data_IF_502056029212
#
_entry.id   IF_502056029212
#
_cell.length_a   1.000
_cell.length_b   1.000
_cell.length_c   1.000
_cell.angle_alpha   90.00
_cell.angle_beta   90.00
_cell.angle_gamma   90.00
#
_symmetry.space_group_name_H-M   'P 1'
#
loop_
_entity.id
_entity.type
_entity.pdbx_description
1 polymer ?
#
# COMPACT_ATOMS: atom_id res chain seq x y z
N UNK A 1 20.90 5.47 -34.11
CA UNK A 1 21.63 6.15 -32.90
C UNK A 1 20.95 5.35 -31.57
N UNK A 2 22.12 4.70 -30.95
CA UNK A 2 22.08 4.22 -29.50
C UNK A 2 20.73 5.41 -28.81
N UNK A 3 19.63 4.41 -28.43
CA UNK A 3 18.62 5.42 -27.79
C UNK A 3 19.58 5.90 -26.41
N UNK A 4 19.01 6.71 -25.68
CA UNK A 4 19.75 6.74 -24.53
C UNK A 4 18.96 6.19 -23.62
N UNK A 5 19.49 5.55 -22.56
CA UNK A 5 18.53 4.30 -22.10
C UNK A 5 17.89 5.12 -20.77
N UNK A 6 18.15 6.02 -20.46
CA UNK A 6 17.10 6.98 -19.55
C UNK A 6 16.05 7.69 -20.16
N UNK A 7 16.04 7.53 -21.43
CA UNK A 7 15.13 7.96 -22.14
C UNK A 7 13.82 7.04 -22.56
N UNK A 8 13.03 6.42 -21.75
CA UNK A 8 11.76 5.68 -21.55
C UNK A 8 11.13 6.28 -21.71
N UNK A 9 10.45 5.43 -22.87
CA UNK A 9 8.98 6.39 -23.32
C UNK A 9 7.57 5.30 -22.83
N UNK A 10 6.82 6.37 -21.97
CA UNK A 10 5.53 5.77 -21.81
C UNK A 10 4.03 5.97 -22.99
N UNK A 11 3.11 5.43 -22.55
CA UNK A 11 2.05 6.13 -22.65
C UNK A 11 1.48 8.06 -23.10
N UNK A 12 2.28 8.52 -21.87
CA UNK A 12 2.16 9.32 -21.11
C UNK A 12 3.09 10.48 -21.75
N UNK A 13 4.29 9.68 -22.22
CA UNK A 13 5.64 10.75 -22.62
C UNK A 13 6.50 10.07 -22.25
N UNK A 14 7.69 11.12 -22.11
CA UNK A 14 8.77 10.24 -21.34
C UNK A 14 8.84 10.46 -19.97
N UNK A 15 9.46 9.31 -19.89
CA UNK A 15 9.27 9.18 -17.87
C UNK A 15 10.00 9.83 -17.07
N UNK A 16 10.98 10.57 -17.51
CA UNK A 16 11.76 11.89 -16.45
C UNK A 16 10.93 12.97 -16.45
N UNK A 17 10.40 13.32 -17.78
CA UNK A 17 8.94 14.28 -17.70
C UNK A 17 8.08 14.35 -16.78
N UNK A 18 7.30 13.30 -17.04
CA UNK A 18 6.18 12.86 -15.90
C UNK A 18 6.51 12.70 -14.97
N UNK A 19 8.08 12.32 -14.50
CA UNK A 19 8.13 12.00 -13.50
C UNK A 19 8.35 13.87 -12.24
N UNK A 20 8.30 14.55 -13.30
CA UNK A 20 8.81 16.18 -12.60
C UNK A 20 7.44 16.79 -12.59
N UNK A 21 6.68 16.38 -13.39
CA UNK A 21 5.10 17.16 -13.60
C UNK A 21 3.71 15.78 -13.71
N UNK A 22 3.97 14.96 -12.64
CA UNK A 22 2.76 13.84 -12.87
C UNK A 22 1.50 14.60 -13.37
N UNK A 23 1.09 14.07 -14.56
CA UNK A 23 -0.45 14.56 -14.79
C UNK A 23 -1.43 13.25 -14.11
N UNK A 24 -2.92 14.01 -14.32
CA UNK A 24 -3.46 12.87 -13.65
C UNK A 24 -3.45 11.31 -14.18
N UNK A 25 -3.56 11.51 -15.32
CA UNK A 25 -3.34 9.82 -15.77
C UNK A 25 -2.92 8.90 -15.45
N UNK A 26 -0.89 9.59 -15.44
CA UNK A 26 0.00 9.04 -15.13
C UNK A 26 -0.41 8.60 -13.01
N UNK A 27 -0.90 9.41 -12.22
CA UNK A 27 -1.73 9.22 -11.12
C UNK A 27 -2.74 7.87 -11.22
N UNK A 28 -3.75 8.20 -12.15
CA UNK A 28 -4.92 7.25 -12.33
C UNK A 28 -4.08 5.58 -12.77
N UNK A 29 -2.94 5.71 -13.44
CA UNK A 29 -2.32 4.37 -13.63
C UNK A 29 -2.23 3.85 -12.39
N UNK A 30 -2.46 3.99 -11.44
CA UNK A 30 -2.48 2.68 -10.37
C UNK A 30 -3.41 1.99 -9.83
N UNK A 31 -4.79 2.22 -10.36
CA UNK A 31 -6.19 1.48 -10.81
C UNK A 31 -5.65 0.36 -12.04
N UNK A 32 -4.80 0.45 -12.56
CA UNK A 32 -4.47 -0.65 -13.48
C UNK A 32 -3.27 -2.07 -13.37
N UNK A 33 -2.12 -0.76 -12.52
CA UNK A 33 -1.62 -1.76 -11.83
C UNK A 33 -1.84 -3.36 -10.64
N UNK A 34 -1.65 -4.27 -11.31
CA UNK A 34 -2.31 -5.50 -10.15
C UNK A 34 -1.50 -5.84 -9.24
N UNK A 35 -1.61 -5.52 -7.94
CA UNK A 35 -1.05 -6.05 -7.03
C UNK A 35 -0.27 -7.31 -6.97
N UNK A 36 1.11 -7.51 -6.95
CA UNK A 36 1.96 -8.58 -6.93
C UNK A 36 1.08 -9.60 -5.94
N UNK A 37 0.80 -9.36 -5.21
CA UNK A 37 -0.48 -10.29 -4.20
C UNK A 37 -1.73 -11.33 -5.30
N UNK A 38 -2.14 -10.42 -5.61
CA UNK A 38 -3.46 -10.50 -7.30
C UNK A 38 -2.78 -11.48 -8.42
N UNK A 39 -1.47 -10.96 -8.92
CA UNK A 39 -0.85 -11.73 -9.54
C UNK A 39 0.02 -12.95 -9.26
N UNK A 40 0.30 -13.15 -8.04
CA UNK A 40 0.47 -14.73 -7.63
C UNK A 40 -0.79 -15.39 -7.67
N UNK A 41 -2.08 -15.04 -8.11
CA UNK A 41 -3.60 -15.77 -8.25
C UNK A 41 -4.54 -15.76 -6.97
N UNK A 42 -4.18 -14.90 -5.99
CA UNK A 42 -4.76 -14.44 -5.23
C UNK A 42 -5.20 -12.94 -5.04
N UNK A 43 -6.75 -13.12 -5.08
CA UNK A 43 -7.47 -11.64 -5.49
C UNK A 43 -7.08 -10.84 -6.55
N UNK A 44 -8.14 -9.55 -6.54
CA UNK A 44 -8.13 -9.05 -7.91
C UNK A 44 -7.76 -7.43 -7.62
N UNK A 45 -7.10 -6.78 -6.33
CA UNK A 45 -6.85 -5.79 -6.27
C UNK A 45 -5.86 -5.27 -6.78
N UNK A 46 -6.34 -3.74 -7.06
CA UNK A 46 -5.24 -2.76 -7.96
C UNK A 46 -4.18 -1.99 -6.55
N UNK A 47 -2.95 -1.40 -7.28
CA UNK A 47 -2.75 -0.61 -6.43
C UNK A 47 -3.09 0.88 -5.81
N UNK A 48 -4.43 1.02 -7.09
CA UNK A 48 -5.31 2.32 -6.06
C UNK A 48 -6.35 1.79 -5.30
N UNK A 49 -6.78 0.73 -5.34
CA UNK A 49 -7.44 0.28 -4.68
C UNK A 49 -6.88 0.22 -3.49
N UNK A 50 -5.59 -0.57 -3.37
CA UNK A 50 -4.95 -0.74 -2.07
C UNK A 50 -4.75 0.60 -0.87
N UNK A 51 -4.18 1.52 -1.97
CA UNK A 51 -3.83 2.89 -1.40
C UNK A 51 -5.33 3.47 -0.83
N UNK A 52 -5.86 3.47 -1.61
CA UNK A 52 -7.73 4.08 -1.33
C UNK A 52 -8.17 3.25 0.30
N UNK A 53 -7.42 2.27 0.43
CA UNK A 53 -8.14 1.54 1.60
C UNK A 53 -7.36 1.86 2.62
N UNK A 54 -5.82 2.16 2.71
CA UNK A 54 -5.40 2.57 3.47
C UNK A 54 -5.79 4.03 3.72
N UNK A 55 -6.09 5.10 2.89
CA UNK A 55 -6.75 6.19 3.18
C UNK A 55 -7.72 6.08 4.04
N UNK A 56 -8.70 5.05 3.87
CA UNK A 56 -9.83 4.55 4.79
C UNK A 56 -9.86 4.05 5.87
N UNK A 57 -8.16 3.51 6.24
CA UNK A 57 -8.14 3.12 7.68
C UNK A 57 -7.60 3.92 8.14
N UNK A 58 -6.64 4.85 7.82
CA UNK A 58 -6.21 6.49 8.10
C UNK A 58 -7.57 7.11 8.75
N UNK A 59 -8.77 7.64 8.00
CA UNK A 59 -9.83 7.90 8.63
C UNK A 59 -10.22 6.97 10.09
N UNK A 60 -10.50 5.90 9.94
CA UNK A 60 -10.51 4.95 11.12
C UNK A 60 -9.61 4.80 11.96
N UNK A 61 -8.29 4.97 12.10
CA UNK A 61 -7.67 4.89 12.90
C UNK A 61 -7.20 6.14 13.63
N UNK A 62 -7.12 7.71 12.60
CA UNK A 62 -7.58 8.62 13.50
C UNK A 62 -8.27 8.67 14.16
N UNK A 63 -9.79 8.49 14.43
CA UNK A 63 -10.75 8.44 15.37
C UNK A 63 -10.42 7.32 16.56
N UNK A 64 -10.03 5.92 16.33
CA UNK A 64 -9.66 4.99 17.05
C UNK A 64 -8.16 5.78 18.09
N UNK A 65 -7.59 6.70 17.75
CA UNK A 65 -6.52 7.12 18.62
C UNK A 65 -6.68 8.73 18.54
N UNK A 66 -7.54 9.40 18.64
CA UNK A 66 -7.98 10.62 18.61
C UNK A 66 -7.18 11.61 18.21
N UNK A 67 -6.89 11.43 16.99
CA UNK A 67 -5.67 12.46 16.48
C UNK A 67 -6.57 13.62 16.11
N UNK A 68 -6.15 15.04 15.87
CA UNK A 68 -6.63 15.66 15.48
C UNK A 68 -6.57 16.24 14.07
N UNK A 69 -7.60 17.24 13.47
CA UNK A 69 -8.07 17.28 12.07
C UNK A 69 -6.97 16.76 11.24
N UNK A 70 -5.51 18.24 11.69
CA UNK A 70 -4.26 18.21 10.83
C UNK A 70 -3.88 17.24 11.10
N UNK A 71 -3.39 16.22 11.58
CA UNK A 71 -2.88 14.87 11.77
C UNK A 71 -3.41 13.79 10.87
N UNK A 72 -5.11 13.67 11.29
CA UNK A 72 -5.55 13.01 10.27
C UNK A 72 -5.50 13.21 8.62
N UNK A 73 -5.35 14.39 8.41
CA UNK A 73 -5.57 14.58 6.86
C UNK A 73 -4.14 14.55 6.40
N UNK A 74 -3.01 14.82 7.00
CA UNK A 74 -1.96 14.32 6.43
C UNK A 74 -1.95 12.98 6.76
N UNK A 75 -2.55 11.89 7.33
CA UNK A 75 -2.15 10.96 7.40
C UNK A 75 -2.37 9.60 5.70
N UNK A 76 -4.32 11.05 5.71
CA UNK A 76 -4.87 10.41 4.63
C UNK A 76 -4.63 10.88 3.40
N UNK A 77 -3.54 12.25 3.08
CA UNK A 77 -2.88 12.07 2.12
C UNK A 77 -1.74 11.27 2.10
N UNK A 78 -0.48 11.13 3.13
CA UNK A 78 -0.18 9.57 2.71
C UNK A 78 -0.28 8.24 2.42
N UNK A 79 -1.52 7.81 3.12
CA UNK A 79 -1.85 7.34 2.60
C UNK A 79 -2.47 6.94 0.78
N UNK A 80 -3.26 8.04 0.55
CA UNK A 80 -3.60 7.66 -0.72
C UNK A 80 -1.89 8.16 -1.89
N UNK A 81 -1.49 8.33 -1.51
CA UNK A 81 0.04 8.63 -2.04
C UNK A 81 1.28 7.77 -2.00
N UNK A 82 0.97 7.21 -0.84
CA UNK A 82 2.63 5.81 -0.47
C UNK A 82 3.51 5.29 -1.71
N UNK A 83 2.58 5.01 -2.53
CA UNK A 83 2.66 3.97 -3.43
C UNK A 83 2.87 4.48 -4.69
N UNK A 84 2.90 5.82 -4.77
CA UNK A 84 2.41 7.19 -6.46
C UNK A 84 3.37 6.07 -7.25
N UNK A 85 5.26 5.92 -6.53
CA UNK A 85 5.88 5.50 -7.71
C UNK A 85 5.17 4.06 -8.73
N UNK A 86 4.46 3.04 -7.92
CA UNK A 86 4.21 2.34 -9.02
C UNK A 86 3.50 2.31 -9.91
N UNK A 87 2.78 3.63 -10.37
CA UNK A 87 2.39 4.13 -11.80
C UNK A 87 3.31 3.79 -12.42
N UNK A 88 4.76 4.10 -12.74
CA UNK A 88 5.96 4.49 -13.14
C UNK A 88 6.74 2.79 -13.05
N UNK A 89 6.34 1.82 -12.26
CA UNK A 89 7.38 0.66 -11.86
C UNK A 89 6.72 -0.85 -11.92
N UNK A 90 5.45 -0.29 -11.94
CA UNK A 90 4.25 -1.65 -11.56
C UNK A 90 4.53 -1.72 -10.07
N UNK A 91 3.72 -2.74 -9.30
CA UNK A 91 4.22 -3.31 -8.41
C UNK A 91 4.70 -4.49 -8.38
N UNK A 92 5.90 -4.50 -7.42
CA UNK A 92 7.54 -5.15 -7.12
C UNK A 92 7.11 -5.96 -5.85
N UNK A 93 7.31 -7.05 -5.89
CA UNK A 93 7.55 -8.04 -4.96
C UNK A 93 8.24 -7.41 -3.94
N UNK A 94 8.36 -7.52 -2.79
CA UNK A 94 9.53 -7.10 -1.77
C UNK A 94 10.27 -7.98 -1.54
N UNK A 95 10.51 -9.12 -1.54
CA UNK A 95 11.77 -10.13 -2.15
C UNK A 95 12.44 -9.63 -3.08
N UNK A 96 11.75 -9.09 -4.16
CA UNK A 96 12.74 -8.78 -5.65
C UNK A 96 13.50 -7.18 -5.46
N UNK A 97 13.14 -6.45 -4.29
CA UNK A 97 13.71 -4.75 -3.81
C UNK A 97 15.08 -5.19 -3.42
N UNK A 98 16.22 -5.19 -4.18
CA UNK A 98 17.50 -4.81 -3.65
C UNK A 98 17.56 -3.37 -3.28
N UNK A 99 18.97 -3.33 -2.59
CA UNK A 99 18.87 -2.09 -1.79
C UNK A 99 19.09 -1.01 -2.92
N UNK A 100 19.56 -1.28 -4.01
CA UNK A 100 20.25 -0.26 -5.03
C UNK A 100 18.66 -0.14 -5.89
N UNK A 101 17.61 -0.93 -5.89
CA UNK A 101 16.31 -0.49 -6.41
C UNK A 101 15.44 -0.03 -5.14
N UNK A 102 15.33 -0.43 -3.85
CA UNK A 102 14.64 0.74 -3.55
C UNK A 102 15.17 1.84 -3.51
N UNK A 103 16.15 2.17 -3.48
CA UNK A 103 16.85 3.58 -3.51
C UNK A 103 16.24 4.31 -4.76
N UNK A 104 15.96 3.56 -5.76
CA UNK A 104 15.73 4.25 -6.82
C UNK A 104 14.30 4.82 -6.60
N UNK A 105 13.64 3.98 -6.39
CA UNK A 105 12.36 3.71 -6.33
C UNK A 105 11.92 5.07 -5.19
N UNK A 106 12.27 4.87 -4.09
CA UNK A 106 12.03 6.11 -2.96
C UNK A 106 12.82 7.42 -4.19
N UNK A 107 13.72 7.40 -4.72
CA UNK A 107 13.90 8.48 -5.65
C UNK A 107 12.75 8.74 -6.41
N UNK A 108 12.11 8.15 -7.22
CA UNK A 108 11.06 8.16 -7.93
C UNK A 108 9.75 8.62 -7.35
N UNK A 109 9.14 7.95 -5.77
CA UNK A 109 7.91 8.28 -5.29
C UNK A 109 8.58 9.83 -4.89
N UNK A 110 9.67 10.26 -4.26
CA UNK A 110 10.22 11.98 -3.63
C UNK A 110 9.82 12.82 -4.96
N UNK A 111 9.71 12.28 -6.34
CA UNK A 111 9.67 13.47 -7.56
C UNK A 111 8.21 13.24 -7.40
N UNK A 112 7.41 12.03 -7.48
CA UNK A 112 6.21 12.23 -7.74
C UNK A 112 5.38 13.57 -6.35
N UNK A 113 5.77 12.87 -5.15
CA UNK A 113 5.11 13.48 -4.26
C UNK A 113 5.85 15.46 -4.58
N UNK A 114 7.10 15.63 -4.28
CA UNK A 114 7.45 17.39 -5.42
C UNK A 114 6.51 17.27 -6.24
N UNK A 115 6.03 17.17 -7.29
CA UNK A 115 5.52 17.52 -8.04
C UNK A 115 3.76 17.68 -8.14
N UNK A 116 3.55 17.14 -7.01
CA UNK A 116 2.12 16.98 -5.86
C UNK A 116 1.73 18.20 -4.87
N UNK A 117 3.02 18.65 -4.66
CA UNK A 117 3.51 19.81 -3.57
C UNK A 117 2.94 18.66 -1.95
N UNK A 118 2.93 17.34 -1.95
CA UNK A 118 2.95 16.41 -0.63
C UNK A 118 4.42 16.86 0.04
N UNK A 119 4.03 16.86 1.88
CA UNK A 119 5.31 16.80 2.07
C UNK A 119 5.22 15.50 3.08
N UNK A 120 5.66 14.68 3.06
CA UNK A 120 5.65 13.50 3.96
C UNK A 120 6.11 13.84 5.49
N UNK A 121 5.13 13.26 6.18
CA UNK A 121 5.23 13.96 7.81
C UNK A 121 5.93 12.15 8.50
N UNK A 122 7.19 12.69 8.97
CA UNK A 122 7.78 11.71 9.72
C UNK A 122 7.22 11.20 10.87
N UNK A 123 6.17 12.37 11.34
CA UNK A 123 5.61 11.64 12.74
C UNK A 123 4.71 10.67 12.60
N UNK A 124 4.19 10.41 11.49
CA UNK A 124 2.91 9.36 10.93
C UNK A 124 3.28 8.05 10.15
N UNK A 125 5.16 8.20 9.76
CA UNK A 125 5.64 7.09 8.96
C UNK A 125 5.73 5.42 9.70
N UNK A 126 5.20 5.76 10.83
CA UNK A 126 5.65 4.49 11.35
C UNK A 126 3.45 3.75 11.59
N UNK A 127 2.32 5.12 11.83
CA UNK A 127 1.06 5.02 11.37
C UNK A 127 0.92 4.45 10.32
N UNK A 128 1.40 5.17 9.09
CA UNK A 128 1.13 4.97 7.63
C UNK A 128 1.50 3.14 6.87
N UNK A 129 3.15 2.91 7.98
CA UNK A 129 3.60 1.47 7.87
C UNK A 129 2.54 0.06 8.45
N UNK A 130 1.56 0.52 9.72
CA UNK A 130 0.72 -0.03 10.19
C UNK A 130 -0.45 -0.01 8.96
N UNK A 131 -0.95 0.89 8.41
CA UNK A 131 -2.19 1.03 8.01
C UNK A 131 -1.90 0.19 6.92
N UNK A 132 -0.77 0.37 5.67
CA UNK A 132 -0.06 -0.60 4.75
C UNK A 132 -0.64 -1.83 4.97
N UNK A 133 -0.02 -2.46 6.02
CA UNK A 133 -0.08 -3.93 6.49
C UNK A 133 -1.62 -4.02 6.69
N UNK A 134 -2.53 -3.57 7.76
CA UNK A 134 -3.65 -3.57 7.63
C UNK A 134 -4.49 -3.77 6.59
N UNK A 135 -4.27 -2.91 5.65
CA UNK A 135 -4.88 -2.80 4.03
C UNK A 135 -4.69 -4.58 3.73
N UNK A 136 -3.07 -5.04 3.60
CA UNK A 136 -2.95 -6.36 3.03
C UNK A 136 -3.38 -6.95 3.76
N UNK A 137 -3.82 -7.53 4.88
CA UNK A 137 -4.67 -8.62 6.16
C UNK A 137 -6.28 -8.27 5.32
N UNK A 138 -7.03 -6.93 4.97
CA UNK A 138 -8.04 -7.08 4.57
C UNK A 138 -8.27 -7.55 2.88
N UNK A 139 -6.85 -7.36 2.34
CA UNK A 139 -7.27 -7.98 1.13
C UNK A 139 -6.79 -9.32 1.12
N UNK A 140 -6.24 -9.74 1.89
CA UNK A 140 -6.25 -11.45 1.83
C UNK A 140 -7.28 -12.18 2.46
N UNK A 141 -8.13 -11.19 3.15
CA UNK A 141 -9.25 -11.20 3.38
C UNK A 141 -10.19 -11.51 2.04
N UNK A 142 -10.65 -10.55 1.67
CA UNK A 142 -10.95 -10.11 0.36
C UNK A 142 -11.11 -11.31 -1.00
N UNK A 143 -9.59 -11.97 -0.59
CA UNK A 143 -9.30 -12.91 -1.72
C UNK A 143 -10.21 -14.27 -1.65
N UNK A 144 -10.43 -14.15 -3.09
CA UNK A 144 -12.05 -15.56 -2.95
C UNK A 144 -11.07 -17.14 -3.19
N UNK A 145 -11.78 -17.60 -3.01
CA UNK A 145 -11.33 -18.96 -1.82
C UNK A 145 -11.98 -19.73 -3.08
N UNK A 146 -11.22 -21.00 -4.26
CA UNK A 146 -11.89 -22.05 -4.86
C UNK A 146 -11.90 -23.17 -4.39
N UNK A 147 -11.42 -23.57 -3.64
CA UNK A 147 -11.21 -24.82 -2.82
C UNK A 147 -10.83 -24.35 -1.37
N UNK A 148 -10.79 -25.85 -0.58
CA UNK A 148 -10.72 -25.90 1.20
C UNK A 148 -8.85 -26.13 0.99
N UNK A 149 -7.91 -26.43 0.36
CA UNK A 149 -6.15 -26.33 0.37
C UNK A 149 -5.93 -24.67 -0.19
N UNK A 150 -6.70 -24.28 -1.08
CA UNK A 150 -6.48 -22.77 -1.13
C UNK A 150 -6.88 -21.77 0.07
N UNK A 151 -8.25 -21.97 1.00
CA UNK A 151 -8.59 -21.37 2.15
C UNK A 151 -7.07 -21.84 3.19
N UNK A 152 -7.10 -22.80 2.95
CA UNK A 152 -6.29 -23.45 4.37
C UNK A 152 -4.82 -22.50 4.43
N UNK A 153 -4.26 -22.69 3.22
CA UNK A 153 -2.80 -21.64 2.74
C UNK A 153 -3.42 -20.21 3.00
N UNK A 154 -4.28 -19.44 2.69
CA UNK A 154 -4.72 -17.79 2.52
C UNK A 154 -5.10 -17.50 4.45
N UNK A 155 -5.57 -19.05 4.90
CA UNK A 155 -5.82 -18.68 6.48
C UNK A 155 -4.66 -18.57 6.78
N UNK A 156 -3.25 -19.63 6.83
CA UNK A 156 -2.02 -19.52 7.52
C UNK A 156 -1.02 -18.06 6.95
N UNK A 157 -1.00 -17.68 5.44
CA UNK A 157 -0.74 -16.82 4.96
C UNK A 157 -0.65 -15.43 5.93
N UNK A 158 -2.24 -15.32 6.63
CA UNK A 158 -3.37 -14.00 6.91
C UNK A 158 -2.48 -14.31 8.10
N UNK A 159 -2.02 -15.17 9.12
CA UNK A 159 -1.69 -15.07 10.95
C UNK A 159 -0.51 -15.00 10.52
N UNK A 160 0.38 -15.60 9.46
CA UNK A 160 2.10 -14.91 9.33
C UNK A 160 1.46 -13.46 9.23
N UNK A 161 0.69 -12.71 8.32
CA UNK A 161 1.30 -11.35 8.13
C UNK A 161 0.71 -10.87 9.53
N UNK A 162 -0.33 -11.17 10.43
CA UNK A 162 -1.28 -10.39 11.04
C UNK A 162 -0.06 -10.23 12.58
N UNK A 163 1.06 -11.82 12.64
CA UNK A 163 1.69 -11.80 13.66
C UNK A 163 2.96 -10.65 13.13
N UNK A 164 3.49 -10.70 12.08
CA UNK A 164 4.38 -9.44 11.71
C UNK A 164 4.18 -8.08 12.04
N UNK A 165 2.74 -7.70 11.71
CA UNK A 165 1.91 -6.76 11.84
C UNK A 165 1.97 -6.55 13.75
N UNK A 166 1.40 -7.33 14.39
CA UNK A 166 1.09 -7.17 15.85
C UNK A 166 2.62 -7.28 16.04
N UNK A 167 3.64 -7.32 15.91
CA UNK A 167 5.27 -7.32 16.43
C UNK A 167 5.97 -6.00 15.79
N UNK A 168 5.61 -5.54 14.52
CA UNK A 168 5.69 -4.37 14.44
C UNK A 168 4.75 -3.24 15.52
N UNK A 169 3.77 -3.03 15.30
CA UNK A 169 2.77 -2.45 16.21
C UNK A 169 3.37 -2.38 17.78
N UNK A 170 3.78 -3.40 18.28
CA UNK A 170 4.23 -3.61 19.42
C UNK A 170 5.49 -2.98 19.49
N UNK A 171 6.25 -2.94 18.36
CA UNK A 171 7.56 -2.59 18.73
C UNK A 171 7.58 -0.97 18.90
N UNK A 172 6.25 -0.18 17.61
CA UNK A 172 6.37 1.04 17.53
C UNK A 172 5.31 1.27 18.66
N UNK A 173 4.95 0.84 19.72
CA UNK A 173 3.85 1.15 21.33
C UNK A 173 2.49 1.52 20.69
N UNK A 174 2.31 0.89 19.71
CA UNK A 174 0.60 1.10 19.02
C UNK A 174 -0.25 0.16 19.97
N UNK A 175 -1.03 0.47 20.78
CA UNK A 175 -2.06 -0.38 21.61
C UNK A 175 -3.55 -0.42 20.61
N UNK A 176 -4.07 -1.78 21.69
CA UNK A 176 -5.39 -1.91 20.83
C UNK A 176 -5.34 -2.12 19.36
N UNK A 177 -4.24 -2.65 18.57
CA UNK A 177 -4.42 -2.99 17.25
C UNK A 177 -5.06 -4.27 16.50
N UNK A 178 -5.18 -4.96 18.04
CA UNK A 178 -6.02 -6.35 17.96
C UNK A 178 -7.83 -5.88 17.92
N UNK A 179 -7.85 -5.33 18.78
CA UNK A 179 -9.40 -4.16 18.74
C UNK A 179 -9.69 -3.82 17.68
N UNK A 180 -8.71 -2.84 17.36
CA UNK A 180 -9.10 -2.32 15.85
C UNK A 180 -9.12 -3.07 14.60
N UNK A 181 -8.30 -3.89 14.23
CA UNK A 181 -8.70 -5.10 13.28
C UNK A 181 -10.26 -6.06 13.51
N UNK A 182 -10.85 -6.24 14.54
CA UNK A 182 -11.98 -6.54 14.91
C UNK A 182 -12.88 -5.86 14.40
N UNK A 183 -13.11 -4.37 14.99
CA UNK A 183 -13.85 -3.55 15.01
C UNK A 183 -14.16 -3.23 12.93
N UNK A 184 -12.59 -2.90 12.23
CA UNK A 184 -12.95 -3.27 10.94
C UNK A 184 -13.43 -4.33 10.34
N UNK A 185 -13.88 -5.39 10.81
CA UNK A 185 -13.85 -6.80 10.82
C UNK A 185 -12.50 -7.75 9.85
N UNK A 186 -11.83 -7.21 9.88
CA UNK A 186 -10.41 -7.69 9.28
C UNK A 186 -10.34 -8.78 10.44
N UNK A 187 -10.95 -9.92 10.35
CA UNK A 187 -10.53 -10.97 11.38
C UNK A 187 -10.14 -12.47 10.41
N UNK A 188 -9.64 -13.31 10.93
CA UNK A 188 -8.93 -14.66 10.25
C UNK A 188 -9.75 -15.60 9.38
N UNK A 189 -9.57 -15.67 8.30
CA UNK A 189 -10.48 -16.66 7.46
C UNK A 189 -11.09 -18.03 8.07
N UNK A 190 -10.83 -18.71 8.81
CA UNK A 190 -11.30 -19.33 9.77
C UNK A 190 -12.50 -19.08 10.33
N UNK A 191 -12.62 -17.89 11.17
CA UNK A 191 -13.57 -16.82 11.92
C UNK A 191 -14.58 -16.62 11.25
N UNK A 192 -15.14 -16.88 9.83
CA UNK A 192 -16.18 -16.74 9.46
C UNK A 192 -17.27 -17.69 9.41
N UNK A 193 -18.10 -17.28 10.02
CA UNK A 193 -19.89 -17.96 9.93
C UNK A 193 -19.71 -17.94 8.40
N UNK A 194 -20.45 -18.26 7.55
CA UNK A 194 -21.06 -18.79 6.08
C UNK A 194 -22.74 -18.73 6.88
#
# INVERSE_FOLDING_TARGET
>A
MPRDPTDILTPQGKLQDIMRRPNLDVVMNLFRIPRAFAVSGFGDWDVGQHSFCVAFLGLYWATFHGYDAPRRDRLIVMGLTHDLHESATGDILPALKSPELRARLDEIQGRFLQGLEVTPDAALAADLKALDRIAFLYEIRCAAVRDGQQRARLARFFDEQRAMLMEFCAAQGFAGVDTFLRDMGIVGLQERQE
#
